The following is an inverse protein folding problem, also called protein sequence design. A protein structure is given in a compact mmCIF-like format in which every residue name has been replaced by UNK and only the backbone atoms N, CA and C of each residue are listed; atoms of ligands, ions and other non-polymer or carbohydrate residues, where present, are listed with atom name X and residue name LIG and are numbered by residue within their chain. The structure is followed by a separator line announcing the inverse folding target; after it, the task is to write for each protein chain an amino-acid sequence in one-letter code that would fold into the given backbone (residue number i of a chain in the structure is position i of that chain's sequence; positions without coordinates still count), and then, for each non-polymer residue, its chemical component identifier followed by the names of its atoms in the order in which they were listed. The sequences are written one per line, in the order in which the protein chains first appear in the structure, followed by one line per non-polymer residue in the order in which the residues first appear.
data_IF_754096063146
#
_entry.id   IF_754096063146
#
_cell.length_a   1.000
_cell.length_b   1.000
_cell.length_c   1.000
_cell.angle_alpha   90.00
_cell.angle_beta   90.00
_cell.angle_gamma   90.00
#
_symmetry.space_group_name_H-M   'P 1'
#
loop_
_entity.id
_entity.type
_entity.pdbx_description
1 polymer ?
#
# COMPACT_ATOMS: atom_id res chain seq x y z
N UNK A 1 19.05 -23.06 -4.77
CA UNK A 1 18.16 -22.29 -5.33
C UNK A 1 16.77 -22.86 -4.34
N UNK A 2 16.42 -24.04 -3.83
CA UNK A 2 15.27 -24.44 -3.12
C UNK A 2 14.93 -23.91 -1.93
N UNK A 3 16.26 -23.71 -0.76
CA UNK A 3 16.35 -22.67 0.07
C UNK A 3 16.10 -21.49 0.10
N UNK A 4 17.06 -20.90 -0.90
CA UNK A 4 16.84 -19.34 -1.17
C UNK A 4 15.53 -19.28 -1.48
N UNK A 5 14.93 -19.98 -2.70
CA UNK A 5 13.29 -19.25 -3.12
C UNK A 5 12.14 -19.69 -1.90
N UNK A 6 12.50 -20.77 -0.55
CA UNK A 6 11.75 -20.35 0.55
C UNK A 6 12.25 -19.30 1.33
N UNK A 7 13.26 -19.06 1.43
CA UNK A 7 13.45 -17.83 2.62
C UNK A 7 13.06 -16.43 1.75
N UNK A 8 12.97 -16.39 0.33
CA UNK A 8 12.26 -15.20 0.03
C UNK A 8 10.99 -15.30 0.14
N UNK A 9 10.19 -16.37 -0.13
CA UNK A 9 9.05 -16.74 0.40
C UNK A 9 8.18 -16.28 1.55
N UNK A 10 9.33 -16.93 2.79
CA UNK A 10 8.91 -16.20 3.88
C UNK A 10 9.51 -14.86 4.25
N UNK A 11 10.68 -13.96 3.81
CA UNK A 11 10.74 -12.55 3.65
C UNK A 11 9.51 -11.90 2.74
N UNK A 12 8.91 -12.63 2.15
CA UNK A 12 7.47 -11.37 1.13
C UNK A 12 6.67 -11.79 2.32
N UNK A 13 6.52 -12.73 2.74
CA UNK A 13 5.20 -12.83 3.94
C UNK A 13 5.46 -11.84 5.07
N UNK A 14 6.94 -12.35 5.14
CA UNK A 14 7.52 -10.77 6.48
C UNK A 14 6.91 -9.46 5.89
N UNK A 15 7.22 -9.14 5.08
CA UNK A 15 7.12 -8.30 3.98
C UNK A 15 5.04 -7.56 4.21
N UNK A 16 4.34 -8.67 4.07
CA UNK A 16 2.75 -8.65 3.66
C UNK A 16 2.92 -8.80 5.41
N UNK A 17 3.18 -9.34 6.43
CA UNK A 17 2.92 -9.01 7.54
C UNK A 17 3.05 -7.11 7.97
N UNK A 18 4.30 -6.81 7.47
CA UNK A 18 4.78 -5.14 8.40
C UNK A 18 4.15 -4.64 7.65
N UNK A 19 3.77 -4.69 6.08
CA UNK A 19 2.49 -4.01 5.49
C UNK A 19 1.43 -3.80 6.08
N UNK A 20 0.77 -5.38 6.41
CA UNK A 20 -0.75 -5.12 7.02
C UNK A 20 -0.40 -4.04 7.97
N UNK A 21 0.44 -4.38 9.20
CA UNK A 21 0.53 -3.35 10.21
C UNK A 21 0.56 -2.13 10.12
N UNK A 22 1.45 -1.66 9.13
CA UNK A 22 2.06 -0.13 8.44
C UNK A 22 0.59 0.37 7.73
N UNK A 23 0.05 -0.36 6.96
CA UNK A 23 -1.03 0.51 6.22
C UNK A 23 -2.27 0.03 6.97
N UNK A 24 -2.54 -0.79 8.02
CA UNK A 24 -3.45 -1.08 8.75
C UNK A 24 -4.50 0.47 8.78
N UNK A 25 -3.70 1.81 9.31
CA UNK A 25 -4.53 3.02 9.18
C UNK A 25 -5.28 3.35 7.78
N UNK A 26 -4.71 2.79 6.62
CA UNK A 26 -5.35 3.24 5.52
C UNK A 26 -6.71 2.61 5.43
N UNK A 27 -7.44 1.41 6.25
CA UNK A 27 -8.67 1.25 6.32
C UNK A 27 -9.53 1.54 7.45
N UNK A 28 -8.74 1.79 8.26
CA UNK A 28 -9.52 1.97 9.63
C UNK A 28 -9.20 3.23 10.37
N UNK A 29 -8.18 4.15 10.05
CA UNK A 29 -8.24 5.67 10.87
C UNK A 29 -9.10 6.49 10.72
N UNK A 30 -9.87 7.06 9.56
CA UNK A 30 -11.07 7.66 9.80
C UNK A 30 -12.01 7.16 10.95
N UNK A 31 -13.01 5.87 10.60
CA UNK A 31 -13.78 5.59 10.95
C UNK A 31 -13.42 5.06 12.91
N UNK A 32 -12.42 5.03 13.23
CA UNK A 32 -11.88 4.95 14.30
C UNK A 32 -11.63 6.21 15.24
N UNK A 33 -11.06 7.19 14.62
CA UNK A 33 -11.18 8.69 14.46
C UNK A 33 -12.79 9.35 14.93
N UNK A 34 -13.25 9.31 14.18
CA UNK A 34 -14.56 9.82 14.26
C UNK A 34 -15.97 9.10 15.16
N UNK A 35 -15.43 7.98 15.71
CA UNK A 35 -16.02 7.25 16.76
C UNK A 35 -17.03 6.26 15.90
N UNK A 36 -16.82 6.24 14.60
CA UNK A 36 -17.85 5.20 13.84
C UNK A 36 -17.87 3.51 14.22
N UNK A 37 -16.69 3.40 14.29
CA UNK A 37 -16.63 2.41 14.82
C UNK A 37 -15.30 2.23 15.99
N UNK A 38 -15.29 0.81 16.92
CA UNK A 38 -14.89 0.93 17.84
C UNK A 38 -13.15 0.14 17.64
N UNK A 39 -12.28 -0.05 18.21
CA UNK A 39 -11.03 -0.12 17.92
C UNK A 39 -10.75 -1.57 17.13
N UNK A 40 -11.35 -2.51 17.94
CA UNK A 40 -10.89 -4.30 17.87
C UNK A 40 -12.11 -4.23 17.12
N UNK A 41 -13.46 -3.90 16.66
CA UNK A 41 -14.16 -3.76 15.79
C UNK A 41 -13.70 -3.73 14.17
N UNK A 42 -13.35 -2.48 14.21
CA UNK A 42 -12.72 -1.76 12.68
C UNK A 42 -11.52 -2.64 12.87
N UNK A 43 -10.20 -3.02 13.37
CA UNK A 43 -9.27 -3.97 12.95
C UNK A 43 -10.08 -5.46 12.76
N UNK A 44 -10.99 -5.83 13.44
CA UNK A 44 -11.45 -7.34 12.88
C UNK A 44 -12.02 -6.98 11.37
N UNK A 45 -12.94 -6.42 11.42
CA UNK A 45 -13.39 -5.68 10.12
C UNK A 45 -12.17 -5.60 8.76
N UNK A 46 -11.39 -5.05 9.34
CA UNK A 46 -10.02 -4.47 8.14
C UNK A 46 -9.27 -5.73 7.43
N UNK A 47 -9.31 -6.95 8.78
CA UNK A 47 -8.45 -7.55 8.62
C UNK A 47 -9.20 -8.82 7.71
N UNK A 48 -10.88 -9.53 7.91
CA UNK A 48 -11.32 -9.98 6.98
C UNK A 48 -11.64 -9.12 5.65
N UNK A 49 -11.60 -7.96 5.35
CA UNK A 49 -12.01 -7.31 4.10
C UNK A 49 -10.76 -7.58 3.68
N UNK A 50 -9.28 -7.25 3.80
CA UNK A 50 -8.08 -7.67 3.29
C UNK A 50 -8.08 -9.05 2.91
N UNK A 51 -8.17 -9.77 4.06
CA UNK A 51 -8.35 -11.71 3.42
C UNK A 51 -9.52 -11.83 2.42
N UNK A 52 -10.38 -10.75 2.30
CA UNK A 52 -11.54 -11.39 1.01
C UNK A 52 -10.79 -10.42 0.05
N UNK A 53 -10.35 -9.03 0.13
CA UNK A 53 -9.64 -8.46 -1.30
C UNK A 53 -8.85 -9.02 -1.93
N UNK A 54 -7.67 -9.82 -1.02
CA UNK A 54 -6.79 -10.70 -1.61
C UNK A 54 -7.16 -11.39 -2.78
N UNK A 55 -8.25 -12.15 -3.13
CA UNK A 55 -8.39 -13.38 -3.68
C UNK A 55 -9.00 -12.33 -4.90
N UNK A 56 -9.74 -11.04 -4.92
CA UNK A 56 -9.89 -9.74 -5.98
C UNK A 56 -8.50 -9.16 -6.73
N UNK A 57 -7.19 -9.49 -6.07
CA UNK A 57 -6.44 -8.79 -6.49
C UNK A 57 -5.26 -9.03 -7.78
N UNK A 58 -5.62 -10.58 -8.45
CA UNK A 58 -5.05 -11.02 -8.99
C UNK A 58 -4.37 -10.31 -10.16
N UNK A 59 -4.84 -9.56 -11.01
CA UNK A 59 -4.38 -8.83 -12.01
C UNK A 59 -3.10 -8.12 -11.71
N UNK A 60 -3.50 -7.41 -9.98
CA UNK A 60 -2.33 -6.47 -9.66
C UNK A 60 -1.15 -6.91 -9.24
N UNK A 61 -1.77 -8.54 -8.78
CA UNK A 61 -0.13 -9.56 -8.37
C UNK A 61 0.04 -9.71 -9.71
N UNK A 62 -0.51 -10.13 -11.00
CA UNK A 62 0.33 -9.78 -11.92
C UNK A 62 1.42 -9.00 -12.45
N UNK A 63 0.91 -7.79 -12.50
CA UNK A 63 1.84 -6.52 -12.91
C UNK A 63 2.76 -6.48 -12.23
N UNK A 64 2.52 -6.64 -10.84
CA UNK A 64 3.99 -6.63 -9.90
C UNK A 64 4.90 -7.32 -10.20
N UNK A 65 4.62 -8.89 -10.07
CA UNK A 65 5.53 -10.10 -11.21
C UNK A 65 6.23 -9.89 -11.96
N UNK A 66 5.69 -9.77 -13.36
CA UNK A 66 6.29 -9.12 -14.49
C UNK A 66 6.47 -7.88 -15.23
N UNK A 67 5.87 -6.91 -14.41
CA UNK A 67 6.47 -5.15 -14.53
C UNK A 67 7.17 -4.67 -14.66
N UNK A 68 8.26 -5.16 -13.66
CA UNK A 68 9.08 -4.21 -12.50
C UNK A 68 10.80 -4.40 -13.22
N UNK A 69 10.70 -5.48 -13.21
CA UNK A 69 12.11 -6.34 -13.19
C UNK A 69 12.24 -7.39 -14.24
N UNK A 70 13.27 -7.76 -15.01
CA UNK A 70 13.49 -9.25 -15.40
C UNK A 70 15.00 -9.67 -15.40
N UNK A 71 14.74 -10.40 -13.44
CA UNK A 71 15.81 -10.94 -13.06
C UNK A 71 16.61 -12.08 -13.88
N UNK A 72 18.14 -12.35 -13.39
CA UNK A 72 18.61 -13.84 -13.94
C UNK A 72 17.52 -14.99 -12.86
N UNK A 73 17.78 -16.01 -14.15
CA UNK A 73 17.02 -16.71 -13.15
C UNK A 73 17.84 -17.82 -12.25
N UNK A 74 17.59 -18.05 -11.21
CA UNK A 74 18.29 -19.00 -10.24
C UNK A 74 18.40 -18.33 -8.89
N UNK A 75 19.98 -18.60 -8.41
CA UNK A 75 20.25 -18.08 -7.28
C UNK A 75 20.37 -17.08 -6.96
N UNK A 76 20.73 -15.91 -8.29
CA UNK A 76 21.59 -14.41 -8.21
C UNK A 76 20.15 -13.65 -8.33
N UNK A 77 19.18 -14.06 -8.93
CA UNK A 77 17.99 -13.03 -9.02
C UNK A 77 16.92 -13.49 -7.45
N UNK A 78 17.71 -14.46 -6.81
CA UNK A 78 16.65 -14.71 -5.31
C UNK A 78 17.22 -14.06 -4.47
N UNK A 79 18.79 -13.65 -4.71
CA UNK A 79 19.19 -13.02 -3.50
C UNK A 79 19.24 -11.61 -3.50
N UNK A 80 18.64 -10.99 -4.71
CA UNK A 80 18.14 -9.71 -5.62
C UNK A 80 16.80 -9.36 -4.98
N UNK A 81 15.75 -10.08 -5.22
CA UNK A 81 14.67 -10.34 -4.32
C UNK A 81 14.81 -10.07 -3.04
N UNK A 82 15.74 -10.77 -2.29
CA UNK A 82 15.49 -11.12 -0.39
C UNK A 82 15.87 -9.72 -0.11
N UNK A 83 17.05 -8.96 -0.85
CA UNK A 83 17.91 -7.66 -0.66
C UNK A 83 16.84 -6.55 -0.74
N UNK A 84 16.31 -6.71 -1.91
CA UNK A 84 15.07 -5.69 -1.94
C UNK A 84 14.21 -5.29 -0.90
N UNK A 85 13.59 -6.76 -0.79
CA UNK A 85 12.42 -7.15 0.36
C UNK A 85 13.00 -6.60 2.10
N UNK A 86 14.06 -6.69 2.28
CA UNK A 86 14.94 -6.62 3.40
C UNK A 86 14.70 -4.85 3.66
N UNK A 87 15.18 -4.50 2.29
CA UNK A 87 15.20 -2.93 2.39
C UNK A 87 13.68 -2.42 2.49
N UNK A 88 12.78 -2.65 1.52
CA UNK A 88 11.41 -2.08 1.87
C UNK A 88 10.89 -2.74 3.74
N UNK A 89 11.14 -3.93 3.96
CA UNK A 89 11.02 -4.00 5.51
C UNK A 89 11.26 -2.93 6.40
N UNK A 90 12.46 -2.94 6.44
CA UNK A 90 13.87 -1.55 6.96
C UNK A 90 12.83 -0.39 7.18
N UNK A 91 12.74 0.16 5.93
CA UNK A 91 12.29 1.28 5.58
C UNK A 91 10.75 1.40 5.89
N UNK A 92 9.93 0.18 6.17
CA UNK A 92 8.29 0.26 6.71
C UNK A 92 8.92 0.74 7.79
N UNK A 93 9.79 -0.48 8.70
CA UNK A 93 9.59 -0.07 10.29
C UNK A 93 10.09 0.90 10.93
N UNK A 94 11.34 1.77 10.07
CA UNK A 94 11.53 3.16 10.44
C UNK A 94 10.60 4.15 10.56
N UNK A 95 9.30 4.19 9.21
CA UNK A 95 8.65 4.98 8.72
C UNK A 95 7.33 5.22 9.85
N UNK A 96 6.72 3.75 10.13
CA UNK A 96 6.17 2.86 11.23
C UNK A 96 6.75 3.82 12.63
N UNK A 97 7.97 3.47 12.96
CA UNK A 97 8.41 3.99 14.29
C UNK A 97 8.37 5.12 14.00
N UNK A 98 8.22 6.51 13.74
CA UNK A 98 8.00 8.16 13.44
C UNK A 98 6.66 8.13 13.37
N UNK A 99 5.88 7.11 13.03
CA UNK A 99 4.39 7.52 12.80
C UNK A 99 3.86 8.06 11.49
N UNK A 100 4.91 8.07 10.44
CA UNK A 100 4.62 8.30 9.32
C UNK A 100 4.06 7.72 8.22
N UNK A 101 3.08 8.24 7.80
CA UNK A 101 1.75 7.03 6.86
C UNK A 101 2.65 7.31 5.43
N UNK A 102 3.42 6.37 5.58
CA UNK A 102 4.32 6.43 3.65
C UNK A 102 3.57 5.04 2.82
N UNK A 103 3.90 5.08 1.55
CA UNK A 103 4.03 3.80 0.77
C UNK A 103 4.71 2.72 1.01
N UNK A 104 3.92 1.64 1.81
CA UNK A 104 4.52 0.38 1.34
C UNK A 104 5.08 -0.37 0.10
N UNK A 105 4.25 0.19 -1.02
CA UNK A 105 4.35 -0.48 -2.03
C UNK A 105 5.74 0.38 -3.30
N UNK A 106 5.76 1.75 -2.61
CA UNK A 106 6.60 2.36 -3.05
C UNK A 106 7.97 2.02 -2.40
N UNK A 107 8.24 1.54 -0.75
CA UNK A 107 8.91 0.82 0.07
C UNK A 107 9.43 -0.22 -0.92
N UNK A 108 8.55 -0.93 -1.55
CA UNK A 108 8.84 -2.74 -2.12
C UNK A 108 9.15 -2.59 -3.37
N UNK A 109 8.74 -1.57 -4.35
CA UNK A 109 8.98 -1.33 -5.78
C UNK A 109 10.66 -0.36 -5.34
N UNK A 110 10.94 0.42 -4.43
CA UNK A 110 12.15 0.63 -4.35
C UNK A 110 13.29 -0.03 -4.11
N UNK A 111 12.71 -0.69 -2.90
CA UNK A 111 14.06 -1.88 -2.37
C UNK A 111 14.03 -2.67 -3.18
N UNK A 112 12.91 -3.26 -4.38
CA UNK A 112 13.84 -4.53 -5.54
C UNK A 112 14.59 -3.96 -6.71
N UNK A 113 13.77 -2.72 -7.00
CA UNK A 113 14.87 -2.10 -7.90
C UNK A 113 16.38 -1.07 -7.92
N UNK A 114 16.38 -0.93 -6.27
CA UNK A 114 17.25 -0.76 -6.00
C UNK A 114 18.96 -1.79 -5.58
N UNK A 115 18.14 -2.96 -5.35
CA UNK A 115 18.50 -4.67 -5.20
C UNK A 115 19.22 -5.05 -6.63
N UNK A 116 17.95 -4.85 -7.45
CA UNK A 116 18.22 -4.80 -8.99
C UNK A 116 19.33 -4.45 -9.64
N UNK A 117 19.35 -3.16 -9.44
CA UNK A 117 20.32 -1.69 -9.77
C UNK A 117 21.96 -2.61 -9.58
N UNK A 118 21.73 -2.43 -7.86
CA UNK A 118 23.19 -2.92 -7.92
C UNK A 118 23.40 -4.81 -8.10
N UNK A 119 22.48 -5.35 -7.92
CA UNK A 119 23.30 -6.98 -8.76
C UNK A 119 23.41 -6.73 -10.57
N UNK A 120 22.60 -5.79 -11.21
CA UNK A 120 23.42 -5.79 -12.64
C UNK A 120 24.56 -5.10 -12.78
N UNK A 121 24.71 -4.00 -11.68
CA UNK A 121 26.44 -3.33 -11.82
C UNK A 121 27.24 -4.33 -11.59
N UNK A 122 27.08 -4.92 -10.23
CA UNK A 122 27.85 -6.18 -10.20
C UNK A 122 28.32 -7.65 -10.98
N UNK A 123 27.36 -7.81 -11.30
CA UNK A 123 27.43 -8.87 -12.26
C UNK A 123 27.40 -9.02 -13.67
N UNK A 124 27.17 -8.13 -14.23
CA UNK A 124 26.62 -7.52 -15.91
C UNK A 124 27.52 -6.57 -15.33
N UNK A 125 28.20 -5.61 -14.80
CA UNK A 125 28.80 -4.66 -15.36
C UNK A 125 27.48 -2.99 -15.65
N UNK A 126 26.45 -3.48 -15.72
CA UNK A 126 25.56 -2.00 -15.88
C UNK A 126 23.94 -2.18 -14.95
N UNK A 127 24.02 -1.40 -14.24
CA UNK A 127 23.16 -1.53 -13.25
C UNK A 127 21.33 -1.29 -13.66
N UNK A 128 21.51 -0.89 -14.86
CA UNK A 128 19.91 -1.02 -15.89
C UNK A 128 19.85 -2.17 -16.65
N UNK A 129 20.00 -2.59 -16.55
CA UNK A 129 20.41 -3.84 -17.34
C UNK A 129 19.05 -4.68 -17.63
N UNK A 130 18.49 -5.15 -16.00
CA UNK A 130 17.55 -5.71 -15.35
C UNK A 130 16.10 -4.80 -15.17
N UNK A 131 16.18 -3.91 -14.87
CA UNK A 131 15.01 -2.67 -14.54
C UNK A 131 14.40 -2.47 -16.03
N UNK A 132 13.11 -2.48 -15.81
CA UNK A 132 12.03 -2.08 -17.02
C UNK A 132 11.65 -0.62 -16.76
N UNK A 133 12.15 0.12 -16.72
CA UNK A 133 12.27 1.68 -16.77
C UNK A 133 10.85 2.12 -17.40
N UNK A 134 10.25 1.54 -18.42
CA UNK A 134 8.97 1.88 -19.03
C UNK A 134 7.76 1.58 -17.92
N UNK A 135 8.33 0.16 -17.70
CA UNK A 135 7.17 -0.37 -16.32
C UNK A 135 7.29 0.71 -15.05
N UNK A 136 8.11 0.64 -14.73
CA UNK A 136 8.63 2.43 -13.48
C UNK A 136 7.87 3.13 -13.73
N UNK A 137 7.98 3.91 -14.95
CA UNK A 137 7.24 5.21 -15.38
C UNK A 137 5.93 4.94 -15.00
N UNK A 138 5.22 4.06 -15.94
CA UNK A 138 3.57 3.64 -16.39
C UNK A 138 2.88 3.08 -14.94
N UNK A 139 3.88 2.46 -14.45
CA UNK A 139 3.32 1.50 -13.08
C UNK A 139 3.57 1.56 -11.46
N UNK A 140 4.72 2.88 -11.39
CA UNK A 140 5.17 3.81 -10.28
C UNK A 140 4.52 5.08 -10.42
N UNK A 141 5.46 5.45 -11.11
CA UNK A 141 5.81 7.49 -11.16
C UNK A 141 4.28 7.95 -11.70
N UNK A 142 3.80 7.73 -12.55
CA UNK A 142 2.12 7.83 -12.63
C UNK A 142 1.57 8.08 -12.14
N UNK A 143 1.21 6.79 -11.75
CA UNK A 143 -0.13 6.74 -10.24
C UNK A 143 0.33 7.27 -9.01
N UNK A 144 1.50 7.26 -8.88
CA UNK A 144 2.21 8.39 -8.16
C UNK A 144 1.89 9.63 -7.60
N UNK A 145 1.66 10.27 -8.99
CA UNK A 145 0.95 11.26 -8.98
C UNK A 145 -0.41 11.41 -9.43
N UNK A 146 -0.77 10.60 -10.27
CA UNK A 146 -2.17 10.83 -10.45
C UNK A 146 -3.08 10.29 -9.31
N UNK A 147 -2.74 8.91 -8.22
CA UNK A 147 -3.81 8.56 -7.27
C UNK A 147 -4.19 9.81 -6.28
N UNK A 148 -3.24 10.71 -5.96
CA UNK A 148 -3.09 11.94 -4.83
C UNK A 148 -3.71 12.91 -5.54
N UNK A 149 -3.55 13.25 -6.35
CA UNK A 149 -4.60 14.22 -7.23
C UNK A 149 -6.16 13.86 -7.35
N UNK A 150 -6.22 12.71 -7.94
CA UNK A 150 -7.60 12.11 -8.22
C UNK A 150 -8.07 11.78 -6.58
N UNK A 151 -7.22 11.41 -5.79
CA UNK A 151 -8.07 11.32 -4.30
C UNK A 151 -8.63 12.55 -3.46
N UNK A 152 -7.59 13.42 -4.16
CA UNK A 152 -7.97 15.17 -2.93
C UNK A 152 -9.10 15.83 -3.82
N UNK A 153 -9.09 15.29 -5.19
CA UNK A 153 -10.09 16.20 -6.28
C UNK A 153 -11.20 15.47 -5.81
N UNK A 154 -11.10 14.72 -5.97
CA UNK A 154 -12.70 13.64 -5.91
C UNK A 154 -12.99 13.60 -4.10
N UNK A 155 -12.17 13.80 -3.18
CA UNK A 155 -12.45 14.51 -2.15
C UNK A 155 -13.25 15.47 -1.57
N UNK A 156 -12.66 16.49 -2.49
CA UNK A 156 -12.82 17.88 -2.26
C UNK A 156 -14.44 17.95 -2.56
N UNK A 157 -14.62 17.22 -3.87
CA UNK A 157 -16.18 17.34 -4.83
C UNK A 157 -17.06 16.66 -3.81
N UNK A 158 -16.69 15.69 -3.34
CA UNK A 158 -18.11 15.01 -2.77
C UNK A 158 -18.14 15.11 -1.17
N UNK A 159 -17.29 16.06 -1.06
CA UNK A 159 -17.56 16.85 0.55
C UNK A 159 -18.28 17.62 0.10
N UNK A 160 -18.00 18.67 -1.09
CA UNK A 160 -18.90 19.40 -1.14
C UNK A 160 -20.51 18.97 -1.35
N UNK A 161 -20.74 18.14 -2.61
CA UNK A 161 -22.19 17.50 -2.51
C UNK A 161 -22.40 16.91 -1.15
N UNK A 162 -22.01 16.57 -0.39
CA UNK A 162 -22.53 15.87 0.92
C UNK A 162 -23.38 17.10 1.44
N UNK A 163 -22.40 18.20 1.71
CA UNK A 163 -22.95 19.61 2.20
C UNK A 163 -23.86 20.15 1.99
N UNK A 164 -23.99 20.13 0.07
CA UNK A 164 -25.20 20.93 -0.75
C UNK A 164 -26.64 19.80 -0.24
N UNK A 165 -25.94 18.62 -0.59
CA UNK A 165 -27.54 17.41 -0.67
C UNK A 165 -27.79 18.14 1.27
N UNK A 166 -27.47 17.80 2.28
CA UNK A 166 -27.38 17.32 3.38
C UNK A 166 -27.54 18.89 4.40
N UNK A 167 -27.33 20.42 3.58
CA UNK A 167 -27.59 21.57 4.14
C UNK A 167 -28.62 21.41 5.16
N UNK A 168 -29.96 21.27 4.79
CA UNK A 168 -30.83 21.23 5.83
C UNK A 168 -31.03 20.37 6.77
N UNK A 169 -30.35 19.43 7.06
CA UNK A 169 -30.42 18.41 8.04
C UNK A 169 -29.84 18.63 9.38
N UNK A 170 -30.39 17.96 10.28
CA UNK A 170 -30.37 18.35 11.86
C UNK A 170 -28.72 17.47 11.92
N UNK A 171 -27.60 18.30 12.65
CA UNK A 171 -26.18 18.04 12.65
C UNK A 171 -26.11 16.48 13.62
N UNK A 172 -27.05 16.65 14.59
CA UNK A 172 -27.06 14.82 15.29
C UNK A 172 -27.44 14.23 14.67
N UNK A 173 -28.90 13.98 13.82
CA UNK A 173 -29.50 12.74 12.92
C UNK A 173 -28.07 12.45 12.15
N UNK A 174 -27.44 13.17 11.15
CA UNK A 174 -26.76 13.44 10.17
C UNK A 174 -25.56 12.28 10.90
N UNK A 175 -24.57 13.13 12.01
CA UNK A 175 -23.51 12.31 12.25
C UNK A 175 -23.84 11.10 12.73
N UNK A 176 -25.04 11.22 13.41
CA UNK A 176 -25.41 9.27 13.59
C UNK A 176 -25.68 8.75 12.56
N UNK A 177 -26.22 9.27 11.53
CA UNK A 177 -26.10 8.60 10.07
C UNK A 177 -25.25 8.25 9.75
N UNK A 178 -24.10 9.14 9.22
CA UNK A 178 -22.71 9.05 8.73
C UNK A 178 -21.85 8.19 9.61
N UNK A 179 -21.89 8.08 10.29
CA UNK A 179 -21.82 6.92 11.64
C UNK A 179 -21.95 5.24 11.24
N UNK A 180 -23.35 5.31 10.75
CA UNK A 180 -23.68 3.85 10.28
C UNK A 180 -23.03 3.63 8.63
N UNK A 181 -23.29 4.83 7.53
CA UNK A 181 -22.91 5.00 6.83
C UNK A 181 -21.27 4.28 6.45
N UNK A 182 -20.72 5.31 7.20
CA UNK A 182 -18.96 5.14 7.43
C UNK A 182 -18.95 3.87 7.54
N UNK A 183 -19.62 2.95 8.93
CA UNK A 183 -19.12 1.29 8.46
C UNK A 183 -19.05 1.03 7.18
N UNK A 184 -19.91 1.04 6.39
CA UNK A 184 -20.15 0.79 4.89
C UNK A 184 -19.11 0.70 4.07
N UNK A 185 -18.72 2.35 4.27
CA UNK A 185 -17.20 2.48 3.48
C UNK A 185 -16.22 2.16 3.92
N UNK A 186 -15.97 2.52 5.09
CA UNK A 186 -14.68 1.26 5.81
C UNK A 186 -14.45 0.24 5.34
N UNK A 187 -15.52 -0.52 5.37
CA UNK A 187 -15.61 -1.76 4.98
C UNK A 187 -15.40 -2.66 3.49
N UNK A 188 -15.90 -1.45 2.74
CA UNK A 188 -15.33 -1.15 1.37
C UNK A 188 -13.95 -0.81 1.27
N UNK A 189 -13.33 0.35 2.11
CA UNK A 189 -12.15 0.82 1.79
C UNK A 189 -10.87 -0.54 2.32
N UNK A 190 -11.54 -1.42 3.34
CA UNK A 190 -10.88 -2.53 4.06
C UNK A 190 -10.55 -3.72 2.92
N UNK A 191 -11.76 -4.16 2.16
CA UNK A 191 -11.22 -5.11 0.91
C UNK A 191 -10.47 -4.55 -0.26
N UNK A 192 -11.32 -3.09 -0.93
CA UNK A 192 -10.05 -2.54 -1.73
C UNK A 192 -8.51 -1.85 -1.16
N UNK A 193 -8.58 -2.01 0.24
CA UNK A 193 -6.85 -2.20 0.55
C UNK A 193 -6.41 -3.51 0.44
N UNK A 194 -7.29 -5.08 0.59
CA UNK A 194 -6.35 -6.13 0.27
C UNK A 194 -6.27 -6.39 -0.85
N UNK A 195 -7.14 -5.99 -2.08
CA UNK A 195 -7.47 -6.27 -3.37
C UNK A 195 -5.66 -5.50 -4.02
N UNK A 196 -5.08 -4.55 -3.48
CA UNK A 196 -4.53 -3.77 -3.61
C UNK A 196 -2.77 -4.92 -2.96
N UNK A 197 -2.58 -4.73 -1.41
CA UNK A 197 -1.74 -4.84 -1.14
C UNK A 197 -1.70 -5.98 -0.78
N UNK A 198 -2.18 -7.10 -0.67
CA UNK A 198 -2.48 -8.44 -0.24
C UNK A 198 -1.56 -9.13 -1.87
N UNK A 199 -2.16 -8.49 -3.05
CA UNK A 199 -1.47 -8.69 -4.73
C UNK A 199 0.01 -8.31 -4.40
N UNK A 200 0.48 -7.25 -3.79
CA UNK A 200 2.06 -6.85 -4.18
C UNK A 200 2.53 -8.07 -3.80
N UNK A 201 2.11 -8.39 -2.25
CA UNK A 201 2.82 -9.68 -1.59
C UNK A 201 2.58 -10.67 -2.28
N UNK A 202 1.68 -11.48 -3.11
CA UNK A 202 1.22 -12.20 -3.84
C UNK A 202 2.63 -12.10 -5.59
N UNK A 203 2.43 -11.24 -5.71
CA UNK A 203 3.23 -10.53 -6.91
C UNK A 203 4.74 -10.84 -7.10
N UNK A 204 4.99 -10.81 -5.81
CA UNK A 204 6.83 -10.86 -5.04
C UNK A 204 6.79 -12.41 -5.20
N UNK A 205 6.12 -12.91 -4.59
CA UNK A 205 5.99 -14.25 -4.04
C UNK A 205 5.95 -15.42 -5.75
N UNK A 206 5.19 -14.73 -6.62
CA UNK A 206 5.13 -15.72 -8.19
C UNK A 206 6.61 -14.81 -8.51
N UNK A 207 7.29 -13.66 -8.49
CA UNK A 207 8.10 -13.64 -8.71
C UNK A 207 9.35 -14.48 -8.46
N UNK A 208 9.13 -14.55 -7.00
CA UNK A 208 10.62 -15.39 -6.67
C UNK A 208 10.22 -16.76 -7.06
N UNK A 209 9.20 -17.59 -6.85
CA UNK A 209 8.71 -19.05 -7.80
C UNK A 209 9.29 -18.73 -9.33
N UNK A 210 8.99 -18.04 -9.83
CA UNK A 210 9.28 -17.82 -11.82
C UNK A 210 10.83 -17.90 -11.61
N UNK A 211 11.68 -16.63 -11.00
CA UNK A 211 12.81 -16.87 -10.50
C UNK A 211 13.64 -17.96 -10.23
N UNK A 212 12.99 -18.67 -9.61
CA UNK A 212 13.14 -19.88 -8.91
C UNK A 212 12.86 -21.36 -9.96
N UNK A 213 12.55 -20.86 -10.91
CA UNK A 213 12.08 -21.75 -11.65
C UNK A 213 10.82 -23.05 -11.31
N UNK A 214 10.34 -22.25 -10.62
CA UNK A 214 8.51 -23.39 -9.80
C UNK A 214 7.90 -22.52 -10.05
N UNK A 215 7.45 -21.66 -11.30
CA UNK A 215 6.09 -21.38 -11.53
C UNK A 215 6.65 -20.78 -13.10
N UNK A 216 5.69 -20.85 -14.47
CA UNK A 216 5.78 -20.62 -15.07
C UNK A 216 5.08 -19.35 -15.58
N UNK A 217 5.11 -18.05 -16.29
CA UNK A 217 4.84 -16.99 -16.63
C UNK A 217 3.20 -17.76 -17.41
N UNK A 218 2.21 -16.78 -16.95
CA UNK A 218 1.15 -17.00 -17.27
C UNK A 218 0.18 -18.22 -16.48
N UNK A 219 0.91 -18.71 -16.45
CA UNK A 219 -0.16 -19.70 -15.37
C UNK A 219 -0.80 -18.93 -14.82
N UNK A 220 -2.15 -19.49 -13.57
CA UNK A 220 -2.70 -19.63 -12.28
C UNK A 220 -2.13 -19.10 -11.35
N UNK A 221 -2.21 -17.68 -10.65
CA UNK A 221 -1.34 -18.23 -9.39
C UNK A 221 -1.70 -19.03 -8.69
N UNK A 222 -0.90 -19.96 -7.79
CA UNK A 222 -1.15 -20.87 -6.67
C UNK A 222 -1.93 -20.77 -6.09
N UNK A 223 -3.29 -21.25 -5.38
CA UNK A 223 -4.13 -21.07 -3.99
C UNK A 223 -3.14 -20.78 -2.78
N UNK A 224 -2.52 -21.26 -2.15
CA UNK A 224 -1.46 -20.94 -1.09
C UNK A 224 -1.12 -19.82 -1.32
N UNK A 225 -0.69 -19.30 -2.43
CA UNK A 225 0.01 -17.65 -2.41
C UNK A 225 -1.37 -16.95 -2.20
N UNK A 226 -2.26 -16.91 -2.63
CA UNK A 226 -3.39 -16.39 -2.03
C UNK A 226 -3.63 -16.39 -0.85
N UNK A 227 -3.98 -17.78 -0.15
CA UNK A 227 -4.25 -17.79 1.57
C UNK A 227 -3.34 -17.47 2.53
N UNK A 228 -2.22 -17.47 1.57
CA UNK A 228 -0.39 -17.14 2.90
C UNK A 228 -0.32 -15.91 2.76
N UNK A 229 -0.60 -14.88 1.62
CA UNK A 229 -0.69 -13.56 1.23
C UNK A 229 -1.73 -12.63 1.92
N UNK A 230 -3.07 -13.22 2.03
CA UNK A 230 -3.83 -12.86 2.67
C UNK A 230 -4.18 -13.24 3.62
N UNK A 231 -3.72 -14.38 4.63
CA UNK A 231 -3.30 -14.62 6.35
C UNK A 231 -2.82 -13.26 6.81
N UNK A 232 -0.79 -13.48 6.35
CA UNK A 232 -0.51 -12.68 6.71
C UNK A 232 -0.52 -11.19 6.63
N UNK A 233 -1.29 -10.62 5.58
CA UNK A 233 -1.89 -9.32 6.02
C UNK A 233 -3.03 -8.77 6.70
N UNK A 234 -4.18 -9.86 6.98
CA UNK A 234 -5.18 -9.86 7.80
C UNK A 234 -4.33 -10.20 9.54
N UNK A 235 -3.43 -10.37 9.40
CA UNK A 235 -2.40 -10.75 10.70
C UNK A 235 -1.66 -9.92 11.26
N UNK A 236 -1.26 -8.92 10.06
CA UNK A 236 0.02 -7.71 10.03
C UNK A 236 -1.54 -6.75 10.61
N UNK A 237 -2.80 -6.69 9.92
CA UNK A 237 -3.52 -5.53 10.09
C UNK A 237 -3.91 -5.72 11.32
N UNK A 238 -4.40 -6.72 12.17
CA UNK A 238 -4.89 -7.19 13.02
C UNK A 238 -4.38 -6.49 14.13
N UNK A 239 -2.84 -6.43 14.38
CA UNK A 239 -1.45 -5.96 15.34
C UNK A 239 -1.88 -4.65 15.25
N UNK A 240 -2.28 -4.01 14.24
CA UNK A 240 -2.30 -2.33 13.88
C UNK A 240 -1.62 -1.90 14.29
N UNK A 241 -1.23 -0.39 13.37
CA UNK A 241 -0.77 0.62 12.98
C UNK A 241 -0.68 1.74 13.92
N UNK A 242 -0.96 1.94 15.38
CA UNK A 242 -1.25 2.74 16.19
C UNK A 242 -0.70 4.36 15.96
N UNK A 243 0.67 4.40 15.59
CA UNK A 243 1.26 5.54 15.51
C UNK A 243 0.37 5.84 14.56
N UNK A 244 0.95 5.53 13.31
CA UNK A 244 0.04 6.04 11.61
C UNK A 244 -1.65 6.02 11.74
N UNK A 245 -2.27 5.09 12.28
CA UNK A 245 -3.81 5.51 12.53
C UNK A 245 -3.95 7.14 13.41
N UNK A 246 -2.82 7.03 14.38
CA UNK A 246 -3.11 8.68 15.00
C UNK A 246 -2.98 9.71 14.08
N UNK A 247 -2.02 9.45 13.18
CA UNK A 247 -1.42 10.47 12.57
C UNK A 247 -2.64 11.01 12.00
N UNK A 248 -3.38 9.96 10.76
CA UNK A 248 -3.99 10.06 9.62
C UNK A 248 -5.42 10.51 10.07
N UNK A 249 -6.07 9.99 11.06
CA UNK A 249 -7.34 10.14 11.90
C UNK A 249 -7.30 11.66 12.63
N UNK A 250 -6.15 12.27 13.17
CA UNK A 250 -6.36 12.71 13.93
C UNK A 250 -5.27 14.11 13.61
N UNK A 251 -4.06 13.69 12.93
CA UNK A 251 -2.75 15.15 13.11
C UNK A 251 -3.15 15.76 11.54
N UNK A 252 -3.94 15.33 10.26
CA UNK A 252 -4.45 15.97 9.36
C UNK A 252 -5.31 17.09 9.10
N UNK A 253 -6.41 16.58 9.41
CA UNK A 253 -7.50 17.42 9.46
C UNK A 253 -8.40 16.86 11.10
N UNK A 254 -9.26 17.98 11.34
CA UNK A 254 -10.50 17.29 12.69
C UNK A 254 -11.46 16.39 11.48
N UNK A 255 -11.31 15.15 11.82
CA UNK A 255 -12.43 14.03 11.17
C UNK A 255 -13.72 14.58 11.62
N UNK A 256 -14.79 14.62 11.17
CA UNK A 256 -16.21 14.22 11.56
C UNK A 256 -16.61 12.91 10.52
N UNK A 257 -17.84 12.54 11.43
CA UNK A 257 -18.58 11.45 10.37
C UNK A 257 -18.69 11.86 8.87
N UNK A 258 -19.09 12.87 8.46
CA UNK A 258 -19.22 13.15 7.11
C UNK A 258 -18.11 13.25 6.18
N UNK A 259 -17.26 13.89 6.91
CA UNK A 259 -15.81 13.65 6.33
C UNK A 259 -15.05 12.28 6.18
N UNK A 260 -15.12 11.07 7.39
CA UNK A 260 -14.84 10.40 6.82
C UNK A 260 -15.42 9.65 5.73
N UNK A 261 -16.18 9.27 6.14
CA UNK A 261 -17.54 8.61 4.84
C UNK A 261 -16.82 9.34 3.88
N UNK A 262 -17.13 10.49 3.27
CA UNK A 262 -16.45 11.09 1.94
C UNK A 262 -15.17 10.58 1.47
N UNK A 263 -13.76 10.48 2.55
CA UNK A 263 -12.61 10.05 2.33
C UNK A 263 -12.56 8.65 2.10
N UNK A 264 -13.19 7.64 2.40
CA UNK A 264 -13.47 6.24 2.94
C UNK A 264 -13.79 5.54 1.42
N UNK A 265 -15.29 6.42 1.22
CA UNK A 265 -15.69 6.28 -0.54
C UNK A 265 -15.08 6.17 -1.42
N UNK A 266 -14.82 7.84 -1.43
CA UNK A 266 -14.07 8.11 -2.85
C UNK A 266 -12.53 7.43 -2.83
N UNK A 267 -11.62 6.79 -1.53
CA UNK A 267 -10.38 6.50 -1.69
C UNK A 267 -10.63 5.11 -2.60
N UNK A 268 -12.20 4.15 -1.75
CA UNK A 268 -12.48 2.57 -1.98
C UNK A 268 -12.61 2.87 -3.82
N UNK A 269 -13.36 3.80 -4.11
CA UNK A 269 -13.61 3.71 -5.88
C UNK A 269 -12.56 4.10 -6.56
N UNK A 270 -11.65 4.76 -6.02
CA UNK A 270 -10.01 4.78 -6.82
C UNK A 270 -9.35 3.56 -6.84
N UNK A 271 -9.70 3.03 -5.59
CA UNK A 271 -8.61 1.16 -5.49
C UNK A 271 -9.98 0.76 -6.14
N UNK A 272 -10.98 0.68 -6.09
CA UNK A 272 -11.85 -0.32 -7.02
C UNK A 272 -11.52 0.09 -8.52
N UNK A 273 -11.59 1.03 -8.57
CA UNK A 273 -11.52 1.12 -10.34
C UNK A 273 -10.22 0.99 -11.15
N UNK A 274 -8.85 1.10 -10.63
CA UNK A 274 -7.73 0.72 -10.58
C UNK A 274 -7.23 -0.53 -10.15
N UNK A 275 -8.22 -1.53 -9.68
CA UNK A 275 -7.85 -3.14 -9.79
C UNK A 275 -8.52 -3.15 -10.42
N UNK A 276 -10.15 -3.52 -11.37
CA UNK A 276 -10.73 -4.12 -12.05
C UNK A 276 -10.26 -3.80 -13.29
N UNK A 277 -10.31 -2.10 -13.74
CA UNK A 277 -10.46 -1.52 -15.20
C UNK A 277 -8.00 -1.66 -15.32
N UNK A 278 -7.56 -0.98 -14.66
CA UNK A 278 -6.12 -0.97 -15.05
C UNK A 278 -5.37 -2.61 -14.10
N UNK A 279 -5.28 -2.97 -13.52
CA UNK A 279 -4.71 -3.85 -12.93
C UNK A 279 -3.55 -3.47 -12.61
N UNK A 280 -3.48 -2.17 -11.95
CA UNK A 280 -2.25 -1.59 -11.91
C UNK A 280 -1.77 -1.50 -10.09
N UNK A 281 -0.68 -1.46 -9.35
CA UNK A 281 -0.47 -1.18 -8.30
C UNK A 281 -0.75 0.22 -7.99
N UNK A 282 -1.27 0.64 -6.82
CA UNK A 282 -1.26 2.19 -6.14
C UNK A 282 -1.03 2.14 -5.00
N UNK A 283 -0.50 3.06 -4.56
CA UNK A 283 -0.37 3.42 -3.06
C UNK A 283 -1.83 3.97 -2.47
N UNK A 284 -2.37 2.73 -2.10
CA UNK A 284 -3.43 3.34 -0.42
C UNK A 284 -3.46 3.97 -0.04
N UNK A 285 -2.47 4.20 0.93
CA UNK A 285 -1.81 5.26 1.52
C UNK A 285 -1.93 6.82 0.89
N UNK A 286 -0.85 7.02 -0.32
CA UNK A 286 -1.76 8.27 -1.35
C UNK A 286 -3.22 8.77 -1.73
N UNK A 287 -3.62 7.44 -1.87
CA UNK A 287 -5.27 7.60 -2.34
C UNK A 287 -6.13 8.46 -1.02
N UNK A 288 -6.03 7.02 0.01
CA UNK A 288 -6.83 7.83 1.53
C UNK A 288 -6.08 9.24 2.14
N UNK A 289 -4.91 9.17 1.75
CA UNK A 289 -4.58 10.82 2.73
C UNK A 289 -4.60 11.93 2.50
N UNK A 290 -4.55 11.89 0.64
CA UNK A 290 -5.08 12.77 -0.18
C UNK A 290 -6.04 12.98 -0.59
N UNK A 291 -7.15 12.17 -0.19
CA UNK A 291 -8.68 12.10 -0.33
C UNK A 291 -9.23 12.34 0.95
N UNK A 292 -8.79 12.52 2.46
CA UNK A 292 -8.49 13.50 3.79
C UNK A 292 -8.43 14.69 3.82
N UNK A 293 -6.97 15.05 2.94
CA UNK A 293 -6.91 16.41 2.63
C UNK A 293 -8.07 16.99 2.36
N UNK A 294 -8.17 16.28 0.79
CA UNK A 294 -9.13 17.01 -0.45
C UNK A 294 -10.43 17.68 1.10
N UNK A 295 -11.03 16.51 1.09
CA UNK A 295 -12.40 16.41 2.24
C UNK A 295 -12.16 17.49 3.41
N UNK A 296 -11.13 17.72 3.61
CA UNK A 296 -10.56 18.71 5.01
C UNK A 296 -10.44 20.45 4.09
N UNK A 297 -10.00 20.30 2.96
CA UNK A 297 -10.01 21.73 2.38
C UNK A 297 -10.66 22.18 2.37
N UNK A 298 -12.57 21.83 2.17
CA UNK A 298 -13.72 22.38 2.24
C UNK A 298 -13.99 23.18 3.75
N UNK A 299 -13.61 23.01 4.59
CA UNK A 299 -13.27 23.90 6.13
C UNK A 299 -12.68 25.24 5.75
N UNK A 300 -11.84 25.20 4.68
CA UNK A 300 -11.08 26.26 4.39
C UNK A 300 -9.67 26.28 4.33
N UNK A 301 -8.58 27.26 4.23
CA UNK A 301 -7.14 26.64 4.10
C UNK A 301 -6.93 26.35 5.58
N UNK A 302 -7.08 26.59 6.56
CA UNK A 302 -6.89 26.63 7.93
C UNK A 302 -7.47 25.08 8.88
N UNK A 303 -8.49 24.65 7.97
CA UNK A 303 -9.00 23.37 8.01
C UNK A 303 -8.21 21.66 8.35
N UNK A 304 -7.03 22.07 7.36
CA UNK A 304 -6.05 20.90 6.74
C UNK A 304 -4.71 21.69 7.55
N UNK A 305 -3.73 20.97 8.30
CA UNK A 305 -2.76 21.00 9.04
C UNK A 305 -1.60 20.80 7.91
N UNK A 306 -1.43 22.02 6.95
CA UNK A 306 -0.57 21.97 5.79
C UNK A 306 1.17 21.50 6.46
N UNK A 307 1.45 21.77 7.65
CA UNK A 307 2.80 21.62 7.86
C UNK A 307 2.74 19.67 8.40
N UNK A 308 1.97 19.35 8.89
CA UNK A 308 1.58 17.49 8.45
C UNK A 308 1.70 17.20 7.27
N UNK A 309 0.52 17.93 6.38
CA UNK A 309 0.67 17.45 5.15
C UNK A 309 1.67 17.59 4.14
N UNK A 310 2.97 18.51 4.51
CA UNK A 310 4.08 18.47 3.95
C UNK A 310 5.34 17.77 4.45
N UNK A 311 4.99 17.19 5.50
CA UNK A 311 6.23 16.26 6.37
C UNK A 311 5.63 14.70 5.75
N UNK A 312 4.13 14.49 5.52
CA UNK A 312 4.05 13.23 4.48
C UNK A 312 4.05 13.18 3.29
N UNK A 313 3.93 14.29 2.23
CA UNK A 313 4.58 14.50 1.19
C UNK A 313 5.66 14.52 1.06
N UNK A 314 6.73 15.22 1.47
CA UNK A 314 8.38 14.74 1.81
C UNK A 314 8.47 13.42 1.93
N UNK A 315 7.94 12.17 3.13
CA UNK A 315 8.42 11.02 3.28
C UNK A 315 7.63 10.29 1.74
N UNK A 316 6.32 10.57 1.38
CA UNK A 316 6.15 9.78 -0.03
C UNK A 316 7.55 9.79 -1.05
N UNK A 317 8.24 11.22 -1.35
CA UNK A 317 9.24 11.36 -2.43
C UNK A 317 9.99 11.08 -1.75
N UNK A 318 10.81 10.61 -0.51
CA UNK A 318 11.78 10.12 -0.40
C UNK A 318 11.97 8.22 -0.13
N UNK A 319 10.43 8.43 -0.08
CA UNK A 319 10.26 6.68 0.26
C UNK A 319 11.19 5.83 -0.89
N UNK A 320 10.83 5.91 -1.88
CA UNK A 320 11.22 5.37 -2.96
C UNK A 320 12.84 5.19 -3.00
N UNK A 321 13.46 6.36 -3.38
CA UNK A 321 14.91 6.08 -3.16
C UNK A 321 15.96 6.14 -2.32
N UNK A 322 14.93 6.14 -0.90
CA UNK A 322 15.57 5.49 0.56
C UNK A 322 15.84 3.88 0.57
N UNK A 323 14.54 3.47 -0.04
CA UNK A 323 14.19 2.18 -0.01
C UNK A 323 15.67 1.04 -1.16
N UNK A 324 15.16 1.72 -2.32
CA UNK A 324 16.25 1.69 -3.12
C UNK A 324 17.87 1.35 -2.36
N UNK A 325 18.12 2.55 -1.71
CA UNK A 325 19.32 2.53 -1.26
C UNK A 325 19.74 1.24 -0.58
N UNK A 326 18.78 1.08 0.71
CA UNK A 326 18.44 0.11 1.81
C UNK A 326 18.73 -1.53 0.93
N UNK A 327 17.64 -1.50 0.05
CA UNK A 327 18.15 -3.11 -0.71
C UNK A 327 19.46 -2.71 -1.31
N UNK A 328 19.72 -1.91 -2.42
CA UNK A 328 21.35 -2.17 -3.06
C UNK A 328 22.06 -2.58 -1.50
N UNK A 329 22.11 -1.83 -0.05
CA UNK A 329 23.16 -2.02 0.58
C UNK A 329 23.24 -3.25 1.10
N UNK A 330 21.89 -3.82 0.98
CA UNK A 330 21.89 -5.56 1.48
C UNK A 330 22.13 -6.48 0.92
N UNK A 331 22.01 -6.05 -0.92
CA UNK A 331 22.45 -6.80 -1.22
C UNK A 331 24.35 -7.33 -1.60
N UNK A 332 24.57 -6.14 -1.34
CA UNK A 332 26.82 -6.05 -1.17
C UNK A 332 26.97 -7.04 -0.17
N UNK A 333 26.63 -7.71 0.88
CA UNK A 333 26.75 -8.72 1.83
C UNK A 333 25.94 -9.96 1.12
N UNK A 334 24.98 -9.88 1.02
CA UNK A 334 24.26 -11.00 0.34
C UNK A 334 24.45 -11.84 -0.73
N UNK A 335 24.76 -11.44 -1.85
CA UNK A 335 25.96 -11.95 -2.84
C UNK A 335 27.20 -12.35 -2.47
N UNK A 336 27.55 -12.54 -1.34
CA UNK A 336 28.95 -13.01 -0.67
C UNK A 336 28.11 -14.41 -0.35
N UNK A 337 27.35 -14.87 -0.06
CA UNK A 337 26.52 -15.93 0.20
C UNK A 337 26.09 -17.35 -1.23
N UNK A 338 26.09 -16.66 -2.43
CA UNK A 338 26.17 -17.18 -3.69
C UNK A 338 27.41 -17.64 -4.32
#
# INVERSE_FOLDING_TARGET
VFIAVAVCIAAALLFGYTNGFHDSANAIATSISTRALRPRVALGMAAIGNFIGAHLGGKVAATVANGLVELPGGLDGILIVIAGLLGAITWNFITWYFGLPTSSSHSLFGGVVGATMAGGLILVGNANDWVLWSGIVEKIVLPTIVSPLVGFTLGFLVMIAVYWIFRHGRPDKLNRGFRHAQTVSAAAMSLGHGMQDAAKVMGIIVLALTVGGYYTEGAPIPEWVYLASAAVMAAGTYAGGWRIIKTMGRRIIDLGPPQGFAAETVASAVLYANTFLLGAPISTTHTITSAIMGVGSTGGKRAVRWGVARSIVIAWIITFPIAALVGALFYLPIQLLG
#
